data_IF_706600527687
#
_entry.id   IF_706600527687
#
_cell.length_a   1.000
_cell.length_b   1.000
_cell.length_c   1.000
_cell.angle_alpha   90.00
_cell.angle_beta   90.00
_cell.angle_gamma   90.00
#
_symmetry.space_group_name_H-M   'P 1'
#
loop_
_entity.id
_entity.type
_entity.pdbx_description
1 polymer ?
#
# COMPACT_ATOMS: atom_id res chain seq x y z
N UNK A 1 -30.93 -25.42 9.92
CA UNK A 1 -30.58 -25.30 8.24
C UNK A 1 -31.36 -25.58 7.76
N UNK A 2 -31.29 -24.91 6.99
CA UNK A 2 -32.44 -25.10 5.57
C UNK A 2 -32.11 -25.36 4.33
N UNK A 3 -32.45 -26.74 4.01
CA UNK A 3 -31.89 -27.22 2.16
C UNK A 3 -32.86 -28.03 1.03
N UNK A 4 -32.87 -27.64 0.03
CA UNK A 4 -33.51 -28.12 -0.78
C UNK A 4 -33.07 -29.16 -1.54
N UNK A 5 -33.61 -30.34 -0.71
CA UNK A 5 -33.81 -31.65 -1.02
C UNK A 5 -32.72 -32.46 -1.25
N UNK A 6 -31.24 -32.05 -1.15
CA UNK A 6 -29.88 -32.59 -1.45
C UNK A 6 -28.93 -31.42 0.19
N UNK A 7 -28.29 -32.13 1.02
CA UNK A 7 -27.86 -31.93 1.26
C UNK A 7 -26.28 -30.83 1.17
N UNK A 8 -26.45 -30.39 0.23
CA UNK A 8 -25.43 -29.79 -0.24
C UNK A 8 -25.89 -28.37 -0.96
N UNK A 9 -27.35 -28.29 -0.67
CA UNK A 9 -27.91 -27.45 -1.10
C UNK A 9 -29.25 -26.43 -0.31
N UNK A 10 -28.12 -26.00 0.51
CA UNK A 10 -28.83 -25.10 1.69
C UNK A 10 -29.07 -23.54 0.96
N UNK A 11 -30.43 -22.92 1.75
CA UNK A 11 -31.33 -21.58 1.52
C UNK A 11 -30.58 -20.81 3.08
N UNK A 12 -30.66 -21.49 4.11
CA UNK A 12 -30.17 -21.00 5.16
C UNK A 12 -29.24 -22.07 6.00
N UNK A 13 -28.44 -21.50 7.12
CA UNK A 13 -27.81 -22.35 7.36
C UNK A 13 -27.94 -21.79 9.62
N UNK A 14 -27.50 -23.00 10.22
CA UNK A 14 -27.65 -22.76 11.67
C UNK A 14 -26.48 -21.78 11.91
N UNK A 15 -26.68 -21.21 13.13
CA UNK A 15 -25.99 -20.57 14.06
C UNK A 15 -24.35 -21.31 13.81
N UNK A 16 -23.64 -20.04 13.24
CA UNK A 16 -22.02 -20.82 13.49
C UNK A 16 -21.93 -21.00 12.25
N UNK A 17 -22.77 -20.90 10.95
CA UNK A 17 -22.49 -21.17 9.48
C UNK A 17 -23.01 -19.91 8.71
N UNK A 18 -22.40 -19.67 7.64
CA UNK A 18 -22.45 -18.59 6.51
C UNK A 18 -22.67 -19.41 5.42
N UNK A 19 -24.15 -18.86 4.22
CA UNK A 19 -24.00 -19.51 3.24
C UNK A 19 -23.13 -19.08 2.13
N UNK A 20 -23.03 -19.92 1.87
CA UNK A 20 -21.43 -19.68 0.61
C UNK A 20 -21.97 -20.62 -1.15
N UNK A 21 -22.83 -19.54 -1.71
CA UNK A 21 -23.10 -19.95 -3.21
C UNK A 21 -24.69 -20.82 -2.18
N UNK A 22 -24.77 -22.05 -2.14
CA UNK A 22 -25.63 -23.00 -1.55
C UNK A 22 -25.12 -24.00 -0.46
N UNK A 23 -23.82 -24.03 -0.18
CA UNK A 23 -23.77 -24.88 0.68
C UNK A 23 -23.69 -23.76 2.16
N UNK A 24 -23.70 -24.41 3.86
CA UNK A 24 -22.86 -24.23 4.39
C UNK A 24 -21.76 -23.73 4.56
N UNK A 25 -20.97 -22.81 5.10
CA UNK A 25 -19.62 -22.84 5.29
C UNK A 25 -19.76 -22.68 7.09
N UNK A 26 -18.82 -22.95 8.12
CA UNK A 26 -18.47 -22.57 9.37
C UNK A 26 -18.16 -21.14 8.80
N UNK A 27 -18.63 -20.45 10.13
CA UNK A 27 -18.47 -18.81 10.51
C UNK A 27 -17.09 -18.51 10.86
N UNK A 28 -15.95 -18.67 10.71
CA UNK A 28 -14.99 -18.25 11.12
C UNK A 28 -14.60 -16.62 11.83
N UNK A 29 -14.49 -16.72 13.03
CA UNK A 29 -14.27 -15.49 13.92
C UNK A 29 -13.02 -14.83 13.57
N UNK A 30 -12.91 -13.31 13.99
CA UNK A 30 -11.62 -12.46 13.80
C UNK A 30 -10.55 -13.73 14.12
N UNK A 31 -9.43 -13.39 13.25
CA UNK A 31 -7.83 -14.26 13.52
C UNK A 31 -8.14 -15.88 13.25
N UNK A 32 -9.17 -16.06 12.17
CA UNK A 32 -9.17 -17.92 11.71
C UNK A 32 -9.70 -17.52 10.61
N UNK A 33 -9.43 -18.38 9.85
CA UNK A 33 -9.98 -18.35 8.11
C UNK A 33 -10.68 -19.49 8.02
N UNK A 34 -11.54 -20.01 6.82
CA UNK A 34 -11.77 -21.34 6.26
C UNK A 34 -10.87 -21.71 5.54
N UNK A 35 -10.55 -22.86 5.74
CA UNK A 35 -9.27 -23.48 5.19
C UNK A 35 -10.68 -25.08 4.82
N UNK A 36 -10.29 -24.97 3.47
CA UNK A 36 -11.25 -25.98 2.96
C UNK A 36 -11.14 -27.58 2.79
N UNK A 37 -9.49 -27.66 2.54
CA UNK A 37 -8.76 -29.42 3.08
C UNK A 37 -9.57 -29.96 4.07
N UNK A 38 -9.66 -29.35 5.36
CA UNK A 38 -9.98 -29.68 6.29
C UNK A 38 -11.58 -29.62 7.14
N UNK A 39 -12.17 -28.62 6.13
CA UNK A 39 -13.51 -28.23 6.27
C UNK A 39 -13.75 -27.48 7.91
N UNK A 40 -12.11 -26.62 8.38
CA UNK A 40 -12.13 -26.21 9.58
C UNK A 40 -11.75 -24.29 9.43
N UNK A 41 -12.10 -23.82 10.51
CA UNK A 41 -11.28 -22.51 10.71
C UNK A 41 -9.94 -22.83 11.24
N UNK A 42 -8.96 -22.36 10.92
CA UNK A 42 -7.59 -22.37 11.08
C UNK A 42 -7.16 -20.73 11.28
N UNK A 43 -6.02 -20.41 11.82
CA UNK A 43 -5.59 -19.20 12.37
C UNK A 43 -4.61 -18.75 11.38
N UNK A 44 -5.09 -17.45 11.02
CA UNK A 44 -4.75 -16.22 10.74
C UNK A 44 -2.64 -16.72 11.26
N UNK A 45 -2.04 -15.91 10.27
CA UNK A 45 -0.78 -14.74 10.80
C UNK A 45 -0.85 -14.30 12.01
N UNK A 46 -0.19 -14.37 13.05
CA UNK A 46 -0.59 -13.28 13.96
C UNK A 46 -0.11 -11.96 14.19
N UNK A 47 -0.35 -11.21 12.82
CA UNK A 47 -0.07 -9.80 12.44
C UNK A 47 -1.61 -9.60 11.77
N UNK A 48 -2.71 -10.76 11.53
CA UNK A 48 -3.71 -10.25 10.61
C UNK A 48 -4.79 -10.55 11.84
N UNK A 49 -5.75 -9.45 11.78
CA UNK A 49 -7.11 -9.44 12.61
C UNK A 49 -8.68 -9.96 12.08
N UNK A 50 -7.65 -10.13 10.34
CA UNK A 50 -8.98 -11.12 9.34
C UNK A 50 -7.83 -11.42 7.98
N UNK A 51 -8.44 -12.27 7.71
CA UNK A 51 -6.98 -13.16 6.62
C UNK A 51 -8.06 -14.19 5.78
N UNK A 52 -7.52 -14.63 4.79
CA UNK A 52 -7.74 -15.25 3.58
C UNK A 52 -7.06 -16.47 4.08
N UNK A 53 -5.87 -16.64 4.20
CA UNK A 53 -5.13 -17.46 4.55
C UNK A 53 -3.94 -17.44 6.00
N UNK A 54 -3.15 -18.51 6.39
CA UNK A 54 -2.24 -18.82 7.17
C UNK A 54 -1.36 -17.75 7.06
N UNK A 55 -0.64 -17.73 5.89
CA UNK A 55 0.58 -16.54 5.15
C UNK A 55 0.56 -15.00 5.87
N UNK A 56 1.45 -14.44 6.05
CA UNK A 56 1.80 -13.17 6.14
C UNK A 56 1.63 -12.59 5.17
N UNK A 57 1.23 -12.55 4.02
CA UNK A 57 0.87 -11.70 2.72
C UNK A 57 -0.78 -12.15 2.28
N UNK A 58 -1.24 -12.74 3.92
CA UNK A 58 -2.91 -13.48 2.89
C UNK A 58 -4.01 -12.41 4.22
N UNK A 59 -3.53 -11.23 4.56
CA UNK A 59 -3.89 -10.31 5.42
C UNK A 59 -4.94 -9.59 5.03
N UNK A 60 -6.64 -9.50 5.49
CA UNK A 60 -7.77 -8.43 4.96
C UNK A 60 -7.18 -7.59 6.01
N UNK A 61 -7.37 -7.45 7.08
CA UNK A 61 -7.28 -5.98 8.39
C UNK A 61 -6.30 -6.66 8.94
N UNK A 62 -5.44 -5.80 9.66
CA UNK A 62 -4.34 -5.99 10.10
C UNK A 62 -4.61 -5.91 11.85
N UNK A 63 -4.21 -6.62 12.80
CA UNK A 63 -4.63 -6.70 14.35
C UNK A 63 -3.88 -5.06 14.99
N UNK A 64 -4.30 -4.96 16.24
CA UNK A 64 -4.02 -3.72 16.69
C UNK A 64 -2.12 -3.56 16.89
N UNK A 65 -1.80 -1.91 16.66
CA UNK A 65 -0.66 -1.79 16.35
C UNK A 65 0.32 -2.22 15.48
N UNK A 66 -0.47 -2.63 14.24
CA UNK A 66 0.11 -2.58 13.01
C UNK A 66 -0.85 -2.18 11.99
N UNK A 67 0.15 -2.10 11.07
CA UNK A 67 -0.22 -1.21 9.85
C UNK A 67 -0.06 -1.64 8.44
N UNK A 68 -1.46 -1.79 7.92
CA UNK A 68 -1.14 -2.32 6.94
C UNK A 68 -0.23 -1.76 5.64
N UNK A 69 0.14 -2.59 4.61
CA UNK A 69 1.06 -2.69 3.56
C UNK A 69 0.74 -3.13 2.66
N UNK A 70 0.32 -2.63 1.81
CA UNK A 70 -0.31 -3.95 0.46
C UNK A 70 -0.99 -5.56 1.18
N UNK A 71 -0.63 -6.31 1.44
CA UNK A 71 -1.24 -7.32 1.77
C UNK A 71 -0.62 -8.15 3.10
N UNK A 72 0.22 -7.01 3.48
CA UNK A 72 0.40 -7.71 4.61
C UNK A 72 0.85 -6.78 6.06
N UNK A 73 0.36 -7.25 7.47
CA UNK A 73 0.70 -6.07 8.40
C UNK A 73 2.19 -6.03 8.85
N UNK A 74 2.44 -4.73 9.54
CA UNK A 74 3.81 -4.39 9.96
C UNK A 74 3.87 -3.77 10.88
N UNK A 75 4.85 -3.72 11.56
CA UNK A 75 4.89 -2.40 12.90
C UNK A 75 5.37 -1.39 12.58
N UNK A 76 6.29 -1.34 11.74
CA UNK A 76 6.76 0.16 11.30
C UNK A 76 6.81 0.22 9.72
N UNK A 77 6.07 1.05 9.26
CA UNK A 77 6.19 0.90 7.38
C UNK A 77 7.84 0.43 6.81
N UNK A 78 8.25 0.20 5.91
CA UNK A 78 9.35 -0.62 5.26
C UNK A 78 10.29 1.10 4.86
N UNK A 79 11.66 1.20 4.59
CA UNK A 79 11.90 2.28 3.79
C UNK A 79 11.04 2.30 2.82
N UNK A 80 10.74 3.63 2.28
CA UNK A 80 9.69 4.07 1.58
C UNK A 80 8.60 3.99 1.48
N UNK A 81 7.79 4.14 2.31
CA UNK A 81 7.07 4.20 3.13
C UNK A 81 6.94 5.22 4.45
N UNK A 82 5.45 5.66 4.88
CA UNK A 82 5.25 6.47 5.86
C UNK A 82 4.14 6.08 6.61
N UNK A 83 3.94 6.33 7.94
CA UNK A 83 2.46 5.88 8.50
C UNK A 83 1.59 7.10 8.19
N UNK A 84 0.33 6.86 7.61
CA UNK A 84 -0.94 8.16 8.00
C UNK A 84 -2.24 7.06 7.65
N UNK A 85 -3.02 8.05 8.19
CA UNK A 85 -4.42 7.67 8.07
C UNK A 85 -4.96 7.53 6.96
N UNK A 86 -5.95 6.48 6.19
CA UNK A 86 -6.57 6.87 5.01
C UNK A 86 -8.11 7.12 5.15
N UNK A 87 -8.55 7.52 4.24
CA UNK A 87 -9.65 8.15 4.38
C UNK A 87 -10.80 6.40 4.11
N UNK A 88 -11.64 6.31 4.62
CA UNK A 88 -12.30 5.11 4.58
C UNK A 88 -11.84 4.02 4.94
N UNK A 89 -10.76 3.99 5.44
CA UNK A 89 -10.21 2.57 6.77
C UNK A 89 -9.91 3.09 8.19
N UNK A 90 -10.58 2.48 9.35
CA UNK A 90 -10.25 2.72 10.65
C UNK A 90 -9.18 2.88 11.30
N UNK A 91 -7.79 2.13 10.61
CA UNK A 91 -7.02 1.98 10.74
C UNK A 91 -5.30 2.65 10.09
N UNK A 92 -4.49 2.88 10.33
CA UNK A 92 -3.68 3.67 10.42
C UNK A 92 -2.42 2.64 8.94
N UNK A 93 -2.08 3.26 7.88
CA UNK A 93 -1.60 2.20 6.79
C UNK A 93 -0.10 3.07 6.17
N UNK A 94 0.89 2.09 5.53
CA UNK A 94 1.93 2.41 4.84
C UNK A 94 1.50 3.07 3.85
N UNK A 95 1.79 4.06 3.42
CA UNK A 95 1.60 5.14 2.32
C UNK A 95 3.37 5.22 1.54
N UNK A 96 3.32 4.97 -0.05
CA UNK A 96 4.27 5.02 -0.45
C UNK A 96 4.76 6.39 -0.27
N UNK A 97 6.20 6.85 -0.07
CA UNK A 97 6.94 8.23 -0.80
C UNK A 97 7.18 8.51 -1.61
N UNK A 98 7.44 9.48 -2.18
CA UNK A 98 7.48 9.90 -3.97
C UNK A 98 9.20 8.93 -4.16
N UNK A 99 9.02 8.70 -5.74
CA UNK A 99 9.67 7.85 -6.48
C UNK A 99 11.09 8.51 -5.79
N UNK A 100 11.65 7.09 -5.71
CA UNK A 100 12.93 6.74 -5.39
C UNK A 100 13.58 7.65 -4.10
N UNK A 101 12.56 7.83 -2.85
CA UNK A 101 12.76 8.13 -1.81
C UNK A 101 12.65 7.20 -0.78
N UNK A 102 13.28 7.20 -0.38
CA UNK A 102 14.14 5.98 1.06
C UNK A 102 13.32 6.50 2.33
N UNK A 103 13.18 7.77 2.61
CA UNK A 103 12.51 8.64 3.63
C UNK A 103 11.97 9.78 3.44
N UNK A 104 11.03 10.36 4.20
CA UNK A 104 9.70 11.19 3.91
C UNK A 104 9.09 11.96 4.85
N UNK A 105 9.09 13.10 4.82
CA UNK A 105 8.58 13.96 5.34
C UNK A 105 7.25 14.72 5.27
N UNK A 106 6.11 14.82 5.74
CA UNK A 106 4.60 15.44 6.01
C UNK A 106 4.01 14.19 4.82
N UNK A 107 3.01 14.85 4.26
CA UNK A 107 2.00 13.41 3.49
C UNK A 107 2.57 12.79 2.66
N UNK A 108 4.15 12.64 2.88
CA UNK A 108 5.10 11.95 1.65
C UNK A 108 5.76 12.34 1.06
N UNK A 109 5.08 13.62 0.63
CA UNK A 109 5.81 14.26 -0.69
C UNK A 109 7.09 14.81 -0.46
N UNK A 110 7.89 15.86 0.64
CA UNK A 110 8.86 15.84 0.91
C UNK A 110 9.63 14.90 1.20
N UNK A 111 10.52 14.41 0.56
CA UNK A 111 11.70 13.48 0.64
C UNK A 111 12.68 13.94 1.44
N UNK A 112 13.60 13.00 2.30
CA UNK A 112 14.31 13.75 3.26
C UNK A 112 15.46 12.67 3.00
N UNK A 113 15.87 11.78 2.74
CA UNK A 113 16.73 10.76 1.84
C UNK A 113 16.39 9.71 0.42
N UNK A 114 16.97 10.06 -0.30
CA UNK A 114 16.88 9.21 -1.48
C UNK A 114 17.57 7.63 -1.02
N UNK A 115 16.94 6.97 -2.37
CA UNK A 115 17.66 5.85 -2.63
C UNK A 115 18.81 5.68 -3.14
N UNK A 116 20.13 4.57 -3.04
CA UNK A 116 21.30 4.39 -3.59
C UNK A 116 21.13 5.05 -5.02
N UNK A 117 21.71 6.19 -5.62
CA UNK A 117 21.90 6.51 -7.06
C UNK A 117 21.43 7.99 -6.92
N UNK A 118 20.66 7.91 -6.68
CA UNK A 118 19.40 8.92 -6.22
C UNK A 118 20.61 10.54 -5.57
N UNK A 119 20.25 11.67 -6.34
CA UNK A 119 20.09 12.92 -5.25
C UNK A 119 18.74 13.91 -4.83
N UNK A 120 19.04 14.42 -3.50
CA UNK A 120 18.44 14.62 -2.90
C UNK A 120 18.55 16.44 -3.30
N UNK A 121 17.48 16.85 -4.48
CA UNK A 121 17.08 18.07 -5.04
C UNK A 121 15.75 18.53 -4.62
N UNK A 122 15.59 20.08 -4.10
CA UNK A 122 14.32 20.65 -3.80
C UNK A 122 13.21 19.48 -2.87
N UNK A 123 13.71 18.61 -1.94
CA UNK A 123 12.54 17.46 -1.73
C UNK A 123 12.28 16.19 -2.46
N UNK A 124 13.12 16.43 -3.70
CA UNK A 124 12.49 15.34 -5.01
C UNK A 124 14.29 14.55 -4.99
N UNK A 125 14.11 13.34 -5.00
CA UNK A 125 15.34 12.26 -5.57
C UNK A 125 15.18 12.12 -7.29
N UNK A 126 16.43 12.69 -7.58
CA UNK A 126 16.92 12.68 -9.45
C UNK A 126 17.51 11.77 -9.50
N UNK A 127 17.96 11.45 -10.61
CA UNK A 127 18.79 10.21 -10.92
C UNK A 127 20.36 10.67 -11.11
N UNK A 128 20.42 12.10 -11.20
CA UNK A 128 21.96 12.87 -11.50
C UNK A 128 21.87 13.20 -9.70
N UNK A 129 23.14 13.12 -9.15
CA UNK A 129 23.40 13.51 -8.47
C UNK A 129 24.04 14.74 -8.55
N UNK A 130 24.31 15.62 -9.79
CA UNK A 130 24.20 16.93 -10.19
C UNK A 130 23.58 16.84 -10.89
N UNK A 131 22.71 18.65 -10.00
CA UNK A 131 21.44 19.11 -10.59
C UNK A 131 22.39 19.93 -11.98
N UNK A 132 21.83 19.43 -13.21
CA UNK A 132 22.15 19.60 -14.03
C UNK A 132 21.05 20.76 -15.56
N UNK A 133 21.52 20.72 -16.67
CA UNK A 133 20.47 20.89 -17.64
C UNK A 133 20.86 20.79 -18.63
N UNK A 134 20.23 19.58 -19.58
CA UNK A 134 20.52 18.77 -20.30
C UNK A 134 20.24 19.75 -21.56
N UNK A 135 19.80 20.37 -21.86
CA UNK A 135 19.91 21.89 -23.20
C UNK A 135 19.00 22.94 -22.23
N UNK A 136 19.83 24.29 -22.76
CA UNK A 136 19.82 25.38 -22.42
C UNK A 136 18.15 26.01 -23.10
N UNK A 137 18.04 25.95 -24.37
CA UNK A 137 16.93 26.06 -25.25
C UNK A 137 15.99 25.06 -24.41
N UNK A 138 15.69 24.00 -24.50
CA UNK A 138 14.70 23.19 -24.38
C UNK A 138 14.42 23.79 -22.78
N UNK A 139 15.22 23.96 -21.87
CA UNK A 139 15.05 24.55 -20.39
C UNK A 139 14.19 25.61 -19.91
N UNK A 140 14.62 26.21 -21.08
CA UNK A 140 14.04 27.55 -21.56
C UNK A 140 12.73 27.34 -21.62
N UNK A 141 12.00 26.74 -22.76
CA UNK A 141 10.99 25.96 -23.23
C UNK A 141 10.07 25.69 -22.08
N UNK A 142 10.56 25.02 -21.36
CA UNK A 142 10.40 23.88 -20.27
C UNK A 142 9.61 24.84 -19.03
N UNK A 143 10.99 25.87 -19.05
CA UNK A 143 10.35 26.81 -18.04
C UNK A 143 9.24 27.71 -18.46
N UNK A 144 9.20 28.22 -19.84
CA UNK A 144 8.02 29.28 -19.90
C UNK A 144 6.77 28.55 -20.03
N UNK A 145 6.82 27.63 -20.37
CA UNK A 145 5.48 26.82 -20.22
C UNK A 145 5.07 25.74 -18.60
N UNK A 146 5.57 26.44 -18.17
CA UNK A 146 5.64 26.12 -16.34
C UNK A 146 5.59 24.05 -16.61
N UNK A 147 6.49 23.78 -17.25
CA UNK A 147 6.44 22.29 -17.50
C UNK A 147 7.47 21.86 -16.23
N UNK A 148 7.93 22.69 -15.67
CA UNK A 148 8.62 21.88 -14.23
C UNK A 148 7.89 21.69 -12.64
N UNK A 149 6.83 21.79 -13.24
CA UNK A 149 5.88 21.02 -12.22
C UNK A 149 5.75 19.38 -12.42
N UNK A 150 6.53 18.78 -13.82
CA UNK A 150 6.38 17.39 -14.29
C UNK A 150 8.31 17.15 -13.76
N UNK A 151 8.30 15.78 -13.05
CA UNK A 151 9.13 15.01 -12.80
C UNK A 151 9.83 14.81 -13.75
N UNK A 152 9.48 14.29 -15.11
CA UNK A 152 9.89 14.18 -16.02
C UNK A 152 11.09 15.81 -16.49
N UNK A 153 10.49 16.49 -16.56
CA UNK A 153 11.04 17.68 -17.09
C UNK A 153 11.99 17.84 -15.86
N UNK A 154 11.77 17.98 -14.93
CA UNK A 154 12.41 18.46 -13.90
C UNK A 154 13.92 17.78 -13.58
N UNK A 155 13.83 16.43 -14.22
CA UNK A 155 15.23 15.37 -14.39
C UNK A 155 15.85 16.22 -15.26
N UNK A 156 15.53 16.95 -16.65
CA UNK A 156 16.73 17.30 -17.55
C UNK A 156 16.83 18.70 -17.29
N UNK A 157 16.10 19.59 -16.90
CA UNK A 157 16.05 20.80 -16.34
C UNK A 157 16.56 21.35 -15.27
N UNK A 158 16.79 20.29 -14.53
CA UNK A 158 16.95 21.22 -12.71
C UNK A 158 17.09 21.82 -12.44
N UNK A 159 18.45 22.52 -12.95
CA UNK A 159 18.47 23.94 -12.34
C UNK A 159 17.30 25.47 -12.87
N UNK A 160 17.30 24.84 -13.95
CA UNK A 160 15.75 25.93 -14.68
C UNK A 160 14.59 25.57 -13.93
N UNK A 161 14.63 24.68 -13.29
CA UNK A 161 13.58 24.58 -12.54
C UNK A 161 13.91 24.38 -10.68
N UNK A 162 15.08 24.75 -10.43
CA UNK A 162 15.08 24.90 -9.10
C UNK A 162 15.27 26.35 -8.84
N UNK A 163 15.98 27.50 -9.85
CA UNK A 163 16.04 28.73 -9.65
C UNK A 163 14.46 29.57 -9.57
N UNK A 164 13.59 29.08 -10.12
CA UNK A 164 12.23 29.97 -10.14
C UNK A 164 11.25 28.79 -10.06
N UNK A 165 11.30 28.05 -9.20
CA UNK A 165 9.55 27.75 -9.01
C UNK A 165 9.01 28.62 -8.32
#
# INVERSE_FOLDING_TARGET
MRCLRYADRCTACSEGYRLAGMTCVPECTNGTFFQVEGMTCSPCHSSCRTCTGAGKKECIQCAEGHLQQEWRCVRTCTPGYYSAEAAGVPHKMCHRCGDHCLSCSGPGTTCTQCKEGYGLVGGTCLVNTFCNNADEVFCAMVKSNRLCEKKLYRQFCCLTCLMNG
#
